data_IF_009179342096
#
_entry.id   IF_009179342096
#
_cell.length_a   1.000
_cell.length_b   1.000
_cell.length_c   1.000
_cell.angle_alpha   90.00
_cell.angle_beta   90.00
_cell.angle_gamma   90.00
#
_symmetry.space_group_name_H-M   'P 1'
#
loop_
_entity.id
_entity.type
_entity.pdbx_description
1 polymer ?
#
# COMPACT_ATOMS: atom_id res chain seq x y z
N UNK A 1 -39.77 48.02 48.57
CA UNK A 1 -39.83 46.38 48.42
C UNK A 1 -38.57 46.13 46.96
N UNK A 2 -37.49 45.86 47.15
CA UNK A 2 -36.88 45.46 45.52
C UNK A 2 -37.07 43.85 45.48
N UNK A 3 -37.39 43.43 44.82
CA UNK A 3 -37.24 42.33 43.70
C UNK A 3 -36.25 41.76 43.78
N UNK A 4 -35.44 40.41 44.35
CA UNK A 4 -34.42 39.54 43.58
C UNK A 4 -34.96 39.23 42.61
N UNK A 5 -33.88 39.27 41.23
CA UNK A 5 -33.94 38.52 40.29
C UNK A 5 -33.02 37.57 40.14
N UNK A 6 -33.29 36.34 40.68
CA UNK A 6 -32.77 35.39 40.42
C UNK A 6 -32.08 34.96 38.80
N UNK A 7 -31.04 35.17 38.90
CA UNK A 7 -30.30 34.71 37.39
C UNK A 7 -29.87 33.38 37.22
N UNK A 8 -30.47 32.64 36.68
CA UNK A 8 -29.85 31.26 36.73
C UNK A 8 -29.23 31.10 35.59
N UNK A 9 -27.75 31.33 35.55
CA UNK A 9 -26.50 30.74 34.90
C UNK A 9 -26.53 29.44 34.47
N UNK A 10 -27.77 28.97 33.13
CA UNK A 10 -27.75 27.56 32.63
C UNK A 10 -25.85 27.46 31.60
N UNK A 11 -24.78 26.97 32.16
CA UNK A 11 -23.85 26.53 31.96
C UNK A 11 -24.23 25.28 30.69
N UNK A 12 -24.33 25.89 29.43
CA UNK A 12 -24.05 24.89 28.07
C UNK A 12 -22.80 24.81 28.67
N UNK A 13 -22.72 22.88 29.24
CA UNK A 13 -21.39 22.15 28.62
C UNK A 13 -21.82 21.56 27.23
N UNK A 14 -20.89 22.30 25.82
CA UNK A 14 -20.95 21.88 24.30
C UNK A 14 -19.53 21.04 24.95
N UNK A 15 -20.55 19.78 24.91
CA UNK A 15 -19.23 18.66 24.33
C UNK A 15 -19.20 18.56 22.75
N UNK A 16 -18.09 19.18 22.65
CA UNK A 16 -17.52 19.25 20.68
C UNK A 16 -17.51 17.58 20.60
N UNK A 17 -19.02 16.83 20.67
CA UNK A 17 -18.84 15.66 19.49
C UNK A 17 -18.08 15.88 18.30
N UNK A 18 -17.30 15.16 17.87
CA UNK A 18 -17.10 15.31 16.07
C UNK A 18 -18.45 14.69 15.79
N UNK A 19 -18.71 15.58 14.74
CA UNK A 19 -20.73 15.19 14.52
C UNK A 19 -20.16 13.95 13.70
N UNK A 20 -21.56 13.19 13.86
CA UNK A 20 -21.98 11.58 13.20
C UNK A 20 -21.30 11.69 11.77
N UNK A 21 -20.01 10.75 11.34
CA UNK A 21 -19.45 10.73 9.87
C UNK A 21 -20.69 10.36 9.47
N UNK A 22 -21.06 11.52 7.99
CA UNK A 22 -21.78 11.74 7.16
C UNK A 22 -21.43 10.20 6.09
N UNK A 23 -22.88 9.94 4.83
CA UNK A 23 -22.42 9.21 3.95
C UNK A 23 -21.21 10.06 2.75
N UNK A 24 -21.23 11.11 2.97
CA UNK A 24 -20.11 11.64 2.05
C UNK A 24 -18.60 11.41 2.72
N UNK A 25 -18.58 11.58 4.37
CA UNK A 25 -17.19 10.95 4.75
C UNK A 25 -16.84 9.66 4.24
N UNK A 26 -17.95 8.35 4.15
CA UNK A 26 -17.62 7.01 4.02
C UNK A 26 -17.01 7.12 2.77
N UNK A 27 -18.23 7.70 1.82
CA UNK A 27 -17.59 7.98 0.23
C UNK A 27 -15.94 8.15 -0.35
N UNK A 28 -15.24 9.14 0.56
CA UNK A 28 -14.27 10.00 0.53
C UNK A 28 -13.37 8.53 1.40
N UNK A 29 -13.28 8.30 2.28
CA UNK A 29 -12.58 7.43 2.77
C UNK A 29 -12.48 5.91 1.95
N UNK A 30 -13.75 5.54 1.54
CA UNK A 30 -13.71 4.62 0.43
C UNK A 30 -12.85 4.62 -1.01
N UNK A 31 -12.52 5.66 -1.29
CA UNK A 31 -12.05 6.78 -2.31
C UNK A 31 -10.45 6.62 -2.38
N UNK A 32 -10.15 6.51 -0.81
CA UNK A 32 -8.97 7.16 -0.88
C UNK A 32 -8.08 5.79 -0.41
N UNK A 33 -8.87 4.67 0.13
CA UNK A 33 -8.63 3.32 0.10
C UNK A 33 -8.71 2.54 -1.28
N UNK A 34 -9.46 2.88 -1.88
CA UNK A 34 -9.69 2.13 -3.57
C UNK A 34 -8.02 2.84 -4.26
N UNK A 35 -8.06 4.08 -4.17
CA UNK A 35 -6.49 5.08 -4.60
C UNK A 35 -5.43 4.17 -4.22
N UNK A 36 -5.16 4.02 -2.70
CA UNK A 36 -4.22 3.24 -2.07
C UNK A 36 -4.15 1.75 -2.74
N UNK A 37 -5.08 0.88 -3.08
CA UNK A 37 -5.21 -0.34 -3.15
C UNK A 37 -4.50 -0.68 -4.98
N UNK A 38 -5.39 0.23 -5.63
CA UNK A 38 -5.06 0.51 -6.80
C UNK A 38 -3.69 1.14 -7.11
N UNK A 39 -2.48 1.61 -6.46
CA UNK A 39 -1.37 2.18 -6.34
C UNK A 39 -0.76 0.98 -6.42
N UNK A 40 -0.28 0.01 -5.21
CA UNK A 40 -0.27 -1.11 -4.81
C UNK A 40 -0.07 -1.93 -6.00
N UNK A 41 -1.57 -2.61 -6.16
CA UNK A 41 -1.52 -3.51 -7.00
C UNK A 41 -0.47 -2.91 -8.60
N UNK A 42 -0.82 -2.00 -8.58
CA UNK A 42 -0.27 -1.40 -9.81
C UNK A 42 1.17 -1.64 -9.70
N UNK A 43 2.03 -1.22 -8.94
CA UNK A 43 3.43 -1.18 -8.61
C UNK A 43 4.04 -2.66 -8.32
N UNK A 44 2.94 -3.81 -7.82
CA UNK A 44 3.32 -5.24 -7.64
C UNK A 44 3.46 -5.38 -9.41
N UNK A 45 2.63 -5.22 -10.52
CA UNK A 45 2.11 -5.58 -11.21
C UNK A 45 3.02 -4.91 -12.22
N UNK A 46 3.85 -4.15 -12.21
CA UNK A 46 4.88 -3.10 -12.90
C UNK A 46 6.17 -3.68 -12.68
N UNK A 47 6.84 -4.06 -11.09
CA UNK A 47 7.58 -4.37 -11.13
C UNK A 47 7.79 -5.87 -11.51
N UNK A 48 6.89 -6.65 -11.35
CA UNK A 48 6.82 -8.41 -12.14
C UNK A 48 6.90 -8.45 -13.68
N UNK A 49 6.24 -7.07 -14.21
CA UNK A 49 6.98 -7.30 -15.12
C UNK A 49 8.50 -6.28 -16.39
N UNK A 50 8.97 -5.52 -14.86
CA UNK A 50 10.20 -4.95 -15.14
C UNK A 50 11.59 -6.02 -14.74
N UNK A 51 11.27 -7.14 -14.10
CA UNK A 51 11.88 -7.71 -13.70
C UNK A 51 11.69 -9.09 -15.00
N UNK A 52 10.60 -9.59 -15.25
CA UNK A 52 10.81 -10.34 -16.63
C UNK A 52 11.43 -9.36 -17.65
N UNK A 53 11.27 -8.42 -17.97
CA UNK A 53 11.55 -7.96 -19.37
C UNK A 53 13.07 -7.64 -19.28
N UNK A 54 13.71 -7.34 -17.81
CA UNK A 54 15.16 -7.30 -17.63
C UNK A 54 16.13 -9.21 -18.09
N UNK A 55 14.96 -9.82 -17.09
CA UNK A 55 15.80 -11.34 -17.52
C UNK A 55 15.50 -11.65 -18.78
N UNK A 56 14.16 -11.69 -19.20
CA UNK A 56 14.18 -11.80 -20.77
C UNK A 56 15.80 -10.91 -22.09
N UNK A 57 15.26 -9.84 -21.27
CA UNK A 57 16.58 -9.00 -22.71
C UNK A 57 18.24 -9.47 -22.39
N UNK A 58 18.11 -10.37 -21.22
CA UNK A 58 19.49 -10.22 -20.70
C UNK A 58 19.92 -11.82 -21.54
N UNK A 59 18.86 -12.47 -21.44
CA UNK A 59 18.76 -14.10 -21.99
C UNK A 59 19.35 -13.85 -23.25
N UNK A 60 18.39 -12.83 -23.77
CA UNK A 60 18.04 -12.43 -25.51
C UNK A 60 19.69 -12.15 -25.88
N UNK A 61 20.71 -11.41 -25.32
CA UNK A 61 21.96 -10.39 -25.78
C UNK A 61 22.92 -11.83 -25.15
N UNK A 62 22.67 -12.53 -24.13
CA UNK A 62 23.44 -13.70 -24.33
C UNK A 62 23.57 -14.74 -25.37
N UNK A 63 22.13 -14.77 -25.74
CA UNK A 63 21.97 -16.13 -26.52
C UNK A 63 22.68 -15.12 -28.07
N UNK A 64 22.30 -14.01 -28.43
CA UNK A 64 22.56 -13.25 -29.60
C UNK A 64 24.56 -13.29 -29.65
N UNK A 65 25.19 -13.25 -28.46
CA UNK A 65 26.53 -13.68 -28.54
C UNK A 65 27.54 -15.25 -28.63
N UNK A 66 26.44 -16.19 -28.52
CA UNK A 66 26.53 -17.69 -28.54
C UNK A 66 26.95 -17.91 -27.22
N UNK A 67 26.91 -17.23 -26.21
CA UNK A 67 27.33 -17.26 -24.81
C UNK A 67 26.43 -18.19 -24.14
N UNK A 68 25.98 -19.71 -24.31
CA UNK A 68 25.27 -20.50 -23.80
C UNK A 68 25.31 -20.41 -22.21
N UNK A 69 26.48 -20.87 -21.71
CA UNK A 69 26.47 -20.93 -20.62
C UNK A 69 26.18 -19.74 -19.54
N UNK A 70 25.90 -18.39 -20.22
CA UNK A 70 25.76 -17.49 -19.75
C UNK A 70 24.03 -17.13 -19.93
N UNK A 71 23.81 -17.61 -20.75
CA UNK A 71 21.99 -17.58 -20.98
C UNK A 71 21.58 -18.92 -19.64
N UNK A 72 22.40 -19.75 -19.61
CA UNK A 72 21.86 -20.81 -18.79
C UNK A 72 21.33 -20.26 -17.30
N UNK A 73 22.54 -19.44 -17.09
CA UNK A 73 22.97 -19.01 -15.77
C UNK A 73 21.70 -17.59 -15.67
N UNK A 74 21.66 -16.77 -16.92
CA UNK A 74 20.71 -15.86 -16.85
C UNK A 74 19.32 -16.53 -16.51
N UNK A 75 18.92 -17.53 -17.13
CA UNK A 75 17.68 -18.19 -16.74
C UNK A 75 17.55 -18.84 -15.08
N UNK A 76 18.43 -19.08 -14.96
CA UNK A 76 18.11 -19.81 -13.11
C UNK A 76 18.59 -18.85 -12.40
N UNK A 77 19.42 -17.69 -12.29
CA UNK A 77 19.17 -16.51 -11.89
C UNK A 77 17.88 -15.31 -11.69
N UNK A 78 17.49 -15.63 -12.97
CA UNK A 78 16.14 -14.47 -12.97
C UNK A 78 14.63 -15.44 -12.52
N UNK A 79 15.11 -16.95 -12.87
CA UNK A 79 13.68 -17.36 -12.24
C UNK A 79 13.85 -17.12 -10.61
N UNK A 80 15.31 -17.41 -9.70
CA UNK A 80 14.94 -17.03 -8.42
C UNK A 80 14.66 -15.88 -7.90
N UNK A 81 15.30 -14.61 -8.94
CA UNK A 81 14.96 -13.08 -8.80
C UNK A 81 13.10 -12.77 -9.00
N UNK A 82 12.87 -13.63 -9.72
CA UNK A 82 11.29 -13.22 -9.83
C UNK A 82 10.56 -13.91 -9.10
N UNK A 83 11.03 -15.19 -8.02
CA UNK A 83 10.11 -15.82 -7.26
C UNK A 83 10.61 -14.69 -5.96
N UNK A 84 11.75 -14.24 -5.52
CA UNK A 84 12.10 -13.49 -4.56
C UNK A 84 11.27 -12.54 -4.27
N UNK A 85 11.04 -11.67 -5.83
CA UNK A 85 10.28 -10.48 -5.72
C UNK A 85 8.69 -10.53 -5.61
N UNK A 86 8.33 -12.10 -6.48
CA UNK A 86 7.01 -12.14 -6.07
C UNK A 86 6.65 -12.46 -4.23
N UNK A 87 7.56 -13.25 -4.07
CA UNK A 87 6.92 -13.33 -2.86
C UNK A 87 6.97 -12.25 -1.56
N UNK A 88 7.95 -11.24 -1.85
CA UNK A 88 7.94 -10.01 -1.36
C UNK A 88 6.78 -9.20 -1.21
N UNK A 89 6.65 -8.73 -2.63
CA UNK A 89 5.45 -7.89 -3.52
C UNK A 89 4.15 -8.52 -2.95
N UNK A 90 3.97 -9.95 -2.94
CA UNK A 90 2.86 -10.60 -2.01
C UNK A 90 2.21 -10.02 -0.49
N UNK A 91 3.59 -10.27 -0.11
CA UNK A 91 3.58 -9.78 1.23
C UNK A 91 3.06 -8.43 1.52
N UNK A 92 3.85 -7.37 1.04
CA UNK A 92 4.10 -6.23 1.52
C UNK A 92 3.13 -4.82 0.49
N UNK A 93 2.93 -5.73 -0.42
CA UNK A 93 1.86 -4.81 -1.58
C UNK A 93 0.89 -5.41 -1.30
N UNK A 94 0.78 -6.79 -2.17
CA UNK A 94 -0.92 -7.67 -2.52
C UNK A 94 -1.25 -7.54 -0.66
N UNK A 95 -1.08 -8.25 0.27
CA UNK A 95 -1.36 -8.37 1.32
C UNK A 95 -1.71 -6.79 2.14
N UNK A 96 -0.80 -5.43 2.01
CA UNK A 96 -1.38 -4.47 2.56
C UNK A 96 -2.83 -3.83 1.73
N UNK A 97 -2.69 -3.69 0.46
CA UNK A 97 -4.27 -3.71 -0.69
C UNK A 97 -5.47 -4.76 -0.40
N UNK A 98 -5.05 -5.64 0.15
CA UNK A 98 -6.18 -6.46 0.95
C UNK A 98 -6.72 -6.04 2.00
N UNK A 99 -5.38 -5.46 2.84
CA UNK A 99 -6.06 -4.58 3.97
C UNK A 99 -7.25 -3.64 3.68
N UNK A 100 -7.02 -2.80 2.89
CA UNK A 100 -7.50 -1.37 2.38
C UNK A 100 -8.49 -2.02 1.53
N UNK A 101 -8.55 -2.70 1.00
CA UNK A 101 -10.11 -3.75 0.52
C UNK A 101 -11.10 -4.16 1.66
N UNK A 102 -10.56 -4.51 2.57
CA UNK A 102 -11.56 -4.95 3.73
C UNK A 102 -11.92 -3.36 4.59
N UNK A 103 -11.04 -2.50 4.69
CA UNK A 103 -11.16 -1.44 5.08
C UNK A 103 -12.54 -1.05 3.94
N UNK A 104 -12.16 -0.86 3.29
CA UNK A 104 -13.81 -0.21 2.09
C UNK A 104 -15.00 -0.75 2.38
N UNK A 105 -14.55 -2.34 2.11
CA UNK A 105 -16.00 -3.33 2.66
C UNK A 105 -16.86 -2.86 3.76
N UNK A 106 -15.93 -2.39 4.99
CA UNK A 106 -16.66 -2.39 6.30
C UNK A 106 -16.68 -0.89 6.17
N UNK A 107 -16.45 0.21 5.43
CA UNK A 107 -17.18 1.40 5.74
C UNK A 107 -18.39 1.09 5.13
N UNK A 108 -18.27 0.76 4.30
CA UNK A 108 -20.20 0.68 3.55
C UNK A 108 -20.90 -0.12 4.78
N UNK A 109 -20.78 -0.92 5.35
CA UNK A 109 -21.56 -1.69 5.91
C UNK A 109 -22.02 -1.03 7.46
N UNK A 110 -23.81 -0.87 7.22
CA UNK A 110 -24.61 -0.75 8.43
C UNK A 110 -24.17 -1.23 9.44
N UNK A 111 -23.73 -2.21 9.65
CA UNK A 111 -23.39 -2.95 10.63
C UNK A 111 -22.03 -2.31 11.94
N UNK A 112 -21.25 -1.08 10.68
CA UNK A 112 -19.64 -0.52 10.97
C UNK A 112 -19.92 0.23 12.36
N UNK A 113 -19.61 0.43 13.80
CA UNK A 113 -19.62 1.39 14.31
C UNK A 113 -19.45 2.49 13.98
N UNK A 114 -19.45 3.88 14.77
CA UNK A 114 -19.79 5.12 14.38
C UNK A 114 -18.07 5.12 15.13
N UNK A 115 -17.69 4.99 15.96
CA UNK A 115 -15.87 4.80 16.20
C UNK A 115 -15.40 4.07 15.81
N UNK A 116 -15.41 3.35 14.74
CA UNK A 116 -14.65 2.56 14.06
C UNK A 116 -14.44 3.37 12.82
N UNK A 117 -15.17 4.10 12.27
CA UNK A 117 -15.42 4.83 11.27
C UNK A 117 -15.15 6.28 11.48
N UNK A 118 -14.48 6.99 12.66
CA UNK A 118 -14.23 7.85 13.16
C UNK A 118 -12.53 7.84 13.38
N UNK A 119 -12.19 6.65 13.87
CA UNK A 119 -10.78 6.02 13.99
C UNK A 119 -10.18 5.94 12.27
N UNK A 120 -10.79 5.48 11.36
CA UNK A 120 -10.86 5.18 10.19
C UNK A 120 -10.49 6.53 9.50
N UNK A 121 -11.58 6.99 9.45
CA UNK A 121 -11.38 8.83 9.37
C UNK A 121 -10.26 9.74 9.55
N UNK A 122 -9.85 9.37 11.27
CA UNK A 122 -8.79 10.11 11.40
C UNK A 122 -6.95 9.92 11.24
N UNK A 123 -7.33 8.29 11.08
CA UNK A 123 -6.12 7.57 10.04
C UNK A 123 -5.79 7.93 9.37
N UNK A 124 -6.57 8.43 7.97
CA UNK A 124 -6.67 9.17 6.66
C UNK A 124 -6.23 10.42 6.78
N UNK A 125 -6.86 11.03 7.59
CA UNK A 125 -6.79 12.65 7.92
C UNK A 125 -5.20 13.36 8.43
N UNK A 126 -4.59 12.35 9.77
CA UNK A 126 -3.43 12.82 9.66
C UNK A 126 -2.47 11.85 8.97
N UNK A 127 -2.81 11.25 7.90
CA UNK A 127 -1.51 10.41 6.81
C UNK A 127 -1.19 9.38 7.83
N UNK A 128 -1.58 8.81 9.15
CA UNK A 128 -0.92 7.60 9.57
C UNK A 128 -0.98 6.31 8.50
N UNK A 129 -2.19 6.40 7.99
CA UNK A 129 -1.89 5.33 6.86
C UNK A 129 -1.46 5.38 5.75
N UNK A 130 -1.24 6.25 5.14
CA UNK A 130 -0.74 6.76 3.51
C UNK A 130 1.11 6.51 4.54
N UNK A 131 1.31 7.18 5.43
CA UNK A 131 3.01 6.88 5.74
C UNK A 131 3.01 5.00 5.64
N UNK A 132 2.51 4.57 6.25
CA UNK A 132 2.76 3.21 6.45
C UNK A 132 2.54 2.74 4.74
N UNK A 133 1.77 3.00 3.86
CA UNK A 133 1.70 2.73 2.37
C UNK A 133 3.06 2.38 1.66
N UNK A 134 3.52 4.17 2.39
CA UNK A 134 4.84 4.52 1.48
C UNK A 134 6.26 3.66 1.82
N UNK A 135 6.14 3.76 3.37
CA UNK A 135 7.26 2.87 4.33
C UNK A 135 7.29 1.28 3.34
N UNK A 136 6.43 0.84 3.45
CA UNK A 136 5.95 -0.24 2.37
C UNK A 136 6.75 -0.62 1.34
N UNK A 137 6.38 0.64 0.25
CA UNK A 137 6.56 0.99 -1.21
C UNK A 137 7.96 1.04 -0.84
N UNK A 138 8.72 1.63 0.14
CA UNK A 138 10.25 2.00 -0.18
C UNK A 138 10.86 0.58 0.08
N UNK A 139 10.39 0.15 1.53
CA UNK A 139 10.94 -1.26 1.58
C UNK A 139 11.26 -2.49 0.63
N UNK A 140 10.03 -2.32 -0.35
CA UNK A 140 9.92 -3.43 -0.96
C UNK A 140 10.65 -2.84 -2.47
N UNK A 141 10.65 -1.48 -2.81
CA UNK A 141 11.47 -0.96 -4.03
C UNK A 141 13.09 -1.51 -3.79
N UNK A 142 13.34 -0.97 -2.56
CA UNK A 142 14.56 -0.90 -1.79
C UNK A 142 15.03 -2.97 -2.12
N UNK A 143 14.83 -3.52 -1.20
CA UNK A 143 14.82 -5.09 -1.82
C UNK A 143 14.53 -5.53 -3.53
N UNK A 144 13.75 -5.03 -3.93
CA UNK A 144 13.82 -4.83 -5.51
C UNK A 144 15.18 -4.77 -6.04
N UNK A 145 15.65 -3.69 -5.62
CA UNK A 145 16.58 -2.99 -6.34
C UNK A 145 17.98 -3.67 -6.12
N UNK A 146 18.42 -3.81 -4.63
CA UNK A 146 19.50 -5.05 -4.16
C UNK A 146 19.20 -6.31 -5.20
N UNK A 147 17.57 -7.30 -5.12
CA UNK A 147 18.12 -8.29 -6.01
C UNK A 147 18.35 -7.96 -7.52
N UNK A 148 17.63 -7.16 -7.98
CA UNK A 148 18.45 -7.18 -9.58
C UNK A 148 19.95 -6.37 -9.73
N UNK A 149 20.12 -6.00 -8.72
CA UNK A 149 21.78 -6.02 -8.44
C UNK A 149 22.64 -7.31 -8.27
N UNK A 150 22.03 -7.66 -7.75
CA UNK A 150 22.73 -9.63 -7.18
C UNK A 150 22.35 -10.25 -8.38
N UNK A 151 21.11 -10.00 -9.35
CA UNK A 151 20.82 -11.20 -10.41
C UNK A 151 21.90 -10.34 -11.69
N UNK A 152 22.66 -8.89 -11.69
CA UNK A 152 22.83 -8.31 -12.48
C UNK A 152 24.36 -8.96 -12.65
N UNK A 153 25.22 -8.78 -11.11
CA UNK A 153 26.30 -9.37 -10.51
C UNK A 153 26.52 -11.00 -10.78
N UNK A 154 25.40 -11.55 -10.66
CA UNK A 154 25.67 -12.98 -10.69
C UNK A 154 26.06 -13.74 -12.36
N UNK A 155 24.87 -13.38 -13.08
CA UNK A 155 25.07 -13.42 -14.08
C UNK A 155 26.02 -12.96 -15.18
N UNK A 156 27.01 -12.22 -14.59
CA UNK A 156 27.95 -11.26 -15.03
C UNK A 156 29.26 -12.04 -14.78
N UNK A 157 29.59 -12.92 -13.90
CA UNK A 157 30.39 -13.49 -12.85
C UNK A 157 30.50 -14.73 -13.93
N UNK A 158 29.41 -15.74 -14.09
CA UNK A 158 29.02 -17.36 -15.01
C UNK A 158 30.26 -17.44 -15.28
#
# INVERSE_FOLDING_TARGET
MYKSIIVIYFGIFICLSWGEITQKDKMEMQSNFASMENQLNNLFQQTMSEVKNTVDGRIIQFRNRGDYRRTVCAEQFGRTLAMDIEAKGRVDLVGLAGYFKVRRERIISPATAQGDLESTQKGLQDGTTKKRMEDNINNFKKFVSQKMTEYLENTSKC
#
